data_IF_883367811385
#
_entry.id   IF_883367811385
#
_cell.length_a   1.000
_cell.length_b   1.000
_cell.length_c   1.000
_cell.angle_alpha   90.00
_cell.angle_beta   90.00
_cell.angle_gamma   90.00
#
_symmetry.space_group_name_H-M   'P 1'
#
loop_
_entity.id
_entity.type
_entity.pdbx_description
1 polymer ?
#
# COMPACT_ATOMS: atom_id res chain seq x y z
N UNK A 1 -2.99 -18.22 -3.50
CA UNK A 1 -3.66 -17.63 -5.52
C UNK A 1 -4.73 -17.07 -5.31
N UNK A 2 -5.39 -16.55 -4.36
CA UNK A 2 -6.46 -15.98 -3.55
C UNK A 2 -5.86 -13.75 -4.02
N UNK A 3 -5.01 -13.89 -3.71
CA UNK A 3 -4.65 -12.54 -3.96
C UNK A 3 -4.80 -12.10 -5.75
N UNK A 4 -4.22 -13.00 -6.13
CA UNK A 4 -4.09 -12.92 -7.72
C UNK A 4 -5.25 -12.69 -8.83
N UNK A 5 -7.04 -13.11 -8.30
CA UNK A 5 -8.04 -13.40 -8.98
C UNK A 5 -8.61 -11.55 -8.36
N UNK A 6 -7.69 -10.80 -7.39
CA UNK A 6 -8.89 -9.71 -7.05
C UNK A 6 -8.06 -8.62 -7.45
N UNK A 7 -7.36 -8.96 -8.06
CA UNK A 7 -6.71 -7.80 -8.70
C UNK A 7 -5.52 -6.93 -7.90
N UNK A 8 -5.29 -7.77 -6.66
CA UNK A 8 -4.60 -7.06 -5.52
C UNK A 8 -3.18 -6.65 -5.73
N UNK A 9 -2.59 -7.48 -6.33
CA UNK A 9 -0.98 -7.24 -6.60
C UNK A 9 -0.79 -7.29 -7.87
N UNK A 10 -0.10 -6.15 -8.58
CA UNK A 10 0.17 -6.77 -10.18
C UNK A 10 1.07 -6.98 -10.07
N UNK A 11 1.66 -8.00 -10.79
CA UNK A 11 2.97 -8.37 -11.07
C UNK A 11 3.84 -7.25 -12.00
N UNK A 12 5.28 -7.23 -12.03
CA UNK A 12 6.16 -6.45 -12.44
C UNK A 12 5.99 -6.77 -14.32
N UNK A 13 6.45 -5.61 -15.31
CA UNK A 13 6.45 -5.36 -16.78
C UNK A 13 6.53 -6.84 -17.32
N UNK A 14 6.93 -8.31 -16.73
CA UNK A 14 7.35 -9.39 -17.07
C UNK A 14 6.35 -10.45 -16.69
N UNK A 15 5.55 -9.95 -16.19
CA UNK A 15 4.08 -10.67 -15.05
C UNK A 15 4.90 -11.54 -14.05
N UNK A 16 6.31 -11.53 -13.79
CA UNK A 16 6.92 -11.86 -12.92
C UNK A 16 6.33 -12.05 -11.78
N UNK A 17 6.24 -12.75 -10.39
CA UNK A 17 5.90 -12.87 -8.76
C UNK A 17 7.42 -12.56 -8.29
N UNK A 18 7.44 -11.95 -7.43
CA UNK A 18 8.85 -12.10 -6.55
C UNK A 18 8.67 -12.57 -4.99
N UNK A 19 8.09 -13.56 -4.51
CA UNK A 19 7.98 -13.59 -3.25
C UNK A 19 8.15 -14.12 -2.62
N UNK A 20 9.98 -13.94 -2.69
CA UNK A 20 10.95 -13.85 -1.74
C UNK A 20 11.49 -12.56 -1.22
N UNK A 21 11.24 -11.59 -2.41
CA UNK A 21 11.91 -10.38 -2.76
C UNK A 21 11.17 -9.43 -1.15
N UNK A 22 12.30 -8.94 -0.76
CA UNK A 22 11.45 -7.83 0.10
C UNK A 22 10.50 -6.54 -0.46
N UNK A 23 9.37 -6.03 -0.08
CA UNK A 23 8.22 -5.36 -0.57
C UNK A 23 8.59 -3.92 0.25
N UNK A 24 8.79 -2.74 -0.46
CA UNK A 24 8.47 -1.34 0.14
C UNK A 24 7.25 -1.12 0.86
N UNK A 25 7.51 -0.37 1.62
CA UNK A 25 5.96 0.30 2.34
C UNK A 25 5.14 0.83 1.67
N UNK A 26 5.34 1.55 0.08
CA UNK A 26 4.86 2.24 -0.79
C UNK A 26 3.93 0.99 -1.84
N UNK A 27 4.88 -0.17 -1.91
CA UNK A 27 4.17 -1.59 -2.50
C UNK A 27 3.03 -1.83 -2.08
N UNK A 28 3.02 -1.92 -0.64
CA UNK A 28 2.59 -2.36 0.43
C UNK A 28 1.15 -1.69 0.49
N UNK A 29 1.21 -0.34 0.29
CA UNK A 29 0.26 0.42 0.55
C UNK A 29 -0.83 0.49 -0.76
N UNK A 30 0.01 0.14 -2.00
CA UNK A 30 -0.97 -0.04 -3.51
C UNK A 30 -1.44 -1.23 -3.70
N UNK A 31 -0.97 -2.48 -2.56
CA UNK A 31 -1.52 -3.69 -2.06
C UNK A 31 -2.78 -3.40 -1.65
N UNK A 32 -2.56 -2.75 -0.11
CA UNK A 32 -3.42 -2.37 0.62
C UNK A 32 -4.50 -1.52 -0.31
N UNK A 33 -4.54 -0.85 -0.48
CA UNK A 33 -5.97 0.03 -1.23
C UNK A 33 -6.27 -0.41 -2.16
N UNK A 34 -5.72 -1.11 -3.46
CA UNK A 34 -6.42 -2.70 -4.05
C UNK A 34 -7.30 -3.53 -3.73
N UNK A 35 -7.01 -3.60 -2.50
CA UNK A 35 -7.33 -4.30 -1.53
C UNK A 35 -9.41 -4.19 -0.55
N UNK A 36 -8.88 -2.55 -0.35
CA UNK A 36 -10.03 -1.89 -0.36
C UNK A 36 -10.76 -1.82 -1.07
N UNK A 37 -10.44 -1.36 -2.23
CA UNK A 37 -11.20 -0.98 -3.40
C UNK A 37 -12.20 -2.41 -3.58
N UNK A 38 -11.66 -3.21 -3.57
CA UNK A 38 -12.37 -4.77 -3.89
C UNK A 38 -13.13 -4.94 -2.38
N UNK A 39 -12.82 -5.13 -1.41
CA UNK A 39 -13.93 -5.56 0.19
C UNK A 39 -14.51 -3.77 0.25
N UNK A 40 -14.03 -2.20 0.50
CA UNK A 40 -15.07 -1.88 0.08
C UNK A 40 -15.95 -0.84 -0.54
N UNK A 41 -15.09 -1.14 -1.49
CA UNK A 41 -16.26 -0.33 -2.81
C UNK A 41 -16.26 1.23 -2.89
N UNK A 42 -16.17 1.96 -1.67
CA UNK A 42 -15.57 2.96 -1.20
C UNK A 42 -14.36 3.31 -1.05
N UNK A 43 -13.17 3.65 -1.86
CA UNK A 43 -12.84 4.93 -1.40
C UNK A 43 -13.00 6.02 -2.03
N UNK A 44 -12.85 7.00 -1.63
CA UNK A 44 -13.23 8.42 -1.66
C UNK A 44 -11.73 8.47 -3.14
N UNK A 45 -11.92 9.41 -3.81
CA UNK A 45 -11.01 10.37 -4.73
C UNK A 45 -10.41 10.95 -3.25
N UNK A 46 -9.05 10.72 -2.23
CA UNK A 46 -8.79 10.84 -1.60
C UNK A 46 -7.29 12.07 -2.03
N UNK A 47 -7.33 13.31 -1.58
CA UNK A 47 -7.15 14.71 -2.17
C UNK A 47 -4.98 13.98 -1.67
N UNK A 48 -4.41 13.92 -2.83
CA UNK A 48 -3.10 13.91 -2.32
C UNK A 48 -2.12 14.70 -1.22
N UNK A 49 -2.65 15.92 -1.18
CA UNK A 49 -2.51 16.56 -0.14
C UNK A 49 -2.26 16.60 1.26
N UNK A 50 -3.08 15.47 1.74
CA UNK A 50 -2.72 15.37 2.76
C UNK A 50 -1.60 14.36 3.47
N UNK A 51 -0.39 14.16 2.06
CA UNK A 51 0.70 13.66 2.34
C UNK A 51 1.68 15.17 2.55
N UNK A 52 1.17 16.38 2.54
CA UNK A 52 2.31 17.21 2.73
C UNK A 52 2.84 17.40 3.72
N UNK A 53 2.03 16.85 4.71
CA UNK A 53 2.43 17.03 6.44
C UNK A 53 4.16 15.88 6.29
N UNK A 54 4.26 14.95 5.37
CA UNK A 54 5.05 14.31 5.29
C UNK A 54 6.48 14.61 4.88
N UNK A 55 7.37 15.09 5.04
CA UNK A 55 8.81 15.64 4.42
C UNK A 55 9.55 14.63 3.53
N UNK A 56 8.89 12.93 3.71
CA UNK A 56 9.19 12.53 2.65
C UNK A 56 8.42 12.00 1.34
N UNK A 57 7.24 12.51 1.09
CA UNK A 57 6.49 12.53 0.14
C UNK A 57 6.81 12.79 -1.16
N UNK A 58 7.97 13.46 -1.35
CA UNK A 58 8.69 13.42 -2.59
C UNK A 58 9.46 12.19 -2.65
N UNK A 59 9.59 11.50 -1.97
CA UNK A 59 10.35 9.94 -2.52
C UNK A 59 9.39 8.45 -2.63
N UNK A 60 8.08 8.85 -2.38
CA UNK A 60 6.63 8.27 -3.24
C UNK A 60 6.92 8.03 -4.43
N UNK A 61 6.82 7.22 -5.19
CA UNK A 61 6.83 6.95 -6.44
C UNK A 61 5.50 7.03 -6.82
N UNK A 62 5.10 8.05 -8.05
CA UNK A 62 3.72 8.11 -8.79
C UNK A 62 2.77 7.53 -8.59
N UNK A 63 3.18 6.28 -8.74
CA UNK A 63 1.85 4.87 -9.11
C UNK A 63 1.68 4.38 -7.51
N UNK A 64 2.42 4.88 -6.55
CA UNK A 64 1.48 4.69 -5.04
C UNK A 64 1.12 6.05 -4.41
N UNK A 65 1.30 7.13 -4.96
CA UNK A 65 1.02 8.26 -4.43
C UNK A 65 -0.26 8.05 -3.91
N UNK A 66 -1.00 7.88 -4.87
CA UNK A 66 -2.98 7.75 -4.86
C UNK A 66 -3.22 7.02 -3.45
N UNK A 67 -1.97 5.82 -4.01
CA UNK A 67 -2.67 4.01 -2.97
C UNK A 67 -2.36 4.97 -1.43
N UNK A 68 -0.76 5.30 -1.72
CA UNK A 68 -0.47 6.07 0.03
C UNK A 68 -1.75 6.99 0.80
N UNK A 69 -2.12 7.63 -0.21
CA UNK A 69 -3.21 8.97 0.21
C UNK A 69 -4.22 8.54 0.91
N UNK A 70 -4.90 7.24 -0.04
CA UNK A 70 -6.06 6.28 0.46
C UNK A 70 -6.04 5.19 1.74
N UNK A 71 -4.89 4.67 2.07
CA UNK A 71 -4.47 3.59 3.10
C UNK A 71 -4.24 4.95 4.67
N UNK A 72 -4.02 5.95 3.97
CA UNK A 72 -3.40 7.20 5.00
C UNK A 72 -4.78 7.23 5.66
N UNK A 73 -5.79 7.95 4.55
CA UNK A 73 -6.88 8.43 5.19
C UNK A 73 -7.81 7.12 6.13
N UNK A 74 -7.70 5.99 5.47
CA UNK A 74 -8.39 5.18 6.41
C UNK A 74 -7.59 4.88 8.03
N UNK A 75 -6.97 5.33 8.50
CA UNK A 75 -5.91 5.12 9.09
C UNK A 75 -5.24 3.55 9.39
N UNK A 76 -4.99 3.15 8.36
CA UNK A 76 -4.60 1.53 8.18
C UNK A 76 -2.99 1.44 8.06
N UNK A 77 -2.79 2.62 7.09
CA UNK A 77 -1.11 3.27 7.49
C UNK A 77 -0.88 4.42 7.80
N UNK A 78 -0.50 4.10 9.31
CA UNK A 78 0.43 5.76 9.79
C UNK A 78 1.81 5.63 9.70
N UNK A 79 2.13 6.67 9.04
CA UNK A 79 3.59 7.81 9.65
C UNK A 79 4.04 7.30 10.69
N UNK A 80 5.69 7.18 10.42
CA UNK A 80 6.36 7.44 11.84
C UNK A 80 6.00 8.40 12.61
N UNK A 81 6.17 8.09 13.94
CA UNK A 81 5.90 9.86 14.63
C UNK A 81 6.68 11.02 14.39
N UNK A 82 8.00 11.11 13.36
CA UNK A 82 9.08 11.67 13.51
C UNK A 82 8.67 12.89 11.65
N UNK A 83 7.49 12.37 11.47
CA UNK A 83 7.04 13.46 10.39
C UNK A 83 7.08 12.53 8.98
N UNK A 84 7.70 11.43 8.98
CA UNK A 84 7.73 10.78 8.07
C UNK A 84 7.31 9.55 7.29
N UNK A 85 6.74 8.78 6.10
CA UNK A 85 6.44 7.58 5.92
C UNK A 85 7.17 5.98 5.53
N UNK A 86 8.60 6.34 5.24
CA UNK A 86 9.11 6.15 4.57
C UNK A 86 9.06 5.15 3.77
N UNK A 87 8.55 5.85 2.73
CA UNK A 87 7.64 4.46 1.67
C UNK A 87 9.33 3.03 0.90
N UNK A 88 10.28 3.71 0.72
CA UNK A 88 11.21 2.79 0.30
C UNK A 88 11.98 1.85 1.37
N UNK A 89 11.30 2.09 3.02
CA UNK A 89 11.38 1.25 3.76
C UNK A 89 10.95 0.01 3.07
N UNK A 90 11.93 -1.16 3.45
CA UNK A 90 11.43 -2.73 2.63
C UNK A 90 10.88 -3.09 4.35
N UNK A 91 9.59 -3.85 4.11
CA UNK A 91 9.46 -4.77 5.22
C UNK A 91 9.08 -5.95 4.36
N UNK A 92 9.26 -7.12 5.17
CA UNK A 92 8.85 -8.72 5.00
C UNK A 92 7.01 -8.89 4.14
N UNK A 93 7.46 -9.40 3.36
CA UNK A 93 6.38 -10.24 3.01
C UNK A 93 5.42 -10.74 3.75
N UNK A 94 6.02 -11.24 4.51
CA UNK A 94 5.78 -12.17 5.63
C UNK A 94 4.75 -10.92 6.52
N UNK A 95 4.79 -9.66 6.89
CA UNK A 95 4.28 -8.67 7.46
C UNK A 95 3.26 -8.47 6.58
N UNK A 96 3.48 -7.61 4.86
CA UNK A 96 2.44 -7.53 4.52
C UNK A 96 1.29 -8.53 3.79
N UNK A 97 1.51 -9.77 3.67
CA UNK A 97 0.59 -10.79 4.02
C UNK A 97 -0.48 -10.84 5.17
N UNK A 98 0.00 -10.76 6.32
CA UNK A 98 -0.51 -10.76 7.62
C UNK A 98 -1.83 -9.63 7.75
N UNK A 99 -1.03 -8.23 7.14
CA UNK A 99 -2.07 -6.82 7.39
C UNK A 99 -3.23 -7.11 6.08
N UNK A 100 -3.03 -8.21 5.10
CA UNK A 100 -3.78 -7.94 4.38
C UNK A 100 -5.03 -9.62 4.52
N UNK A 101 -4.42 -10.45 5.03
CA UNK A 101 -4.83 -11.63 5.93
C UNK A 101 -6.07 -11.03 6.95
N UNK A 102 -5.26 -9.79 7.68
CA UNK A 102 -6.72 -9.28 8.39
C UNK A 102 -7.47 -8.37 8.13
N UNK A 103 -7.41 -7.76 6.57
CA UNK A 103 -8.54 -7.28 6.34
C UNK A 103 -9.42 -8.01 5.35
N UNK A 104 -8.90 -9.23 4.91
CA UNK A 104 -10.03 -10.04 4.08
C UNK A 104 -10.34 -11.06 5.24
N UNK A 105 -9.97 -11.23 6.34
CA UNK A 105 -10.88 -12.29 7.33
C UNK A 105 -11.61 -11.08 7.83
N UNK A 106 -12.06 -10.05 7.83
CA UNK A 106 -12.83 -9.46 8.23
C UNK A 106 -14.45 -9.63 7.43
#
# INVERSE_FOLDING_TARGET
MAARALSIISPDSINNFYPEEPVTREDIAVILCNTLKVVSKQLDNVDTEILDDFTDRNSISDYALQSVANVYKTEIMVGNGNGTLTPKSTATRAQAAVIISRIIDR
#
